data_IF_298432143698
#
_entry.id   IF_298432143698
#
_cell.length_a   1.000
_cell.length_b   1.000
_cell.length_c   1.000
_cell.angle_alpha   90.00
_cell.angle_beta   90.00
_cell.angle_gamma   90.00
#
_symmetry.space_group_name_H-M   'P 1'
#
loop_
_entity.id
_entity.type
_entity.pdbx_description
1 polymer ?
#
# COMPACT_ATOMS: atom_id res chain seq x y z
N UNK A 1 14.18 0.67 -15.51
CA UNK A 1 13.74 1.39 -16.00
C UNK A 1 13.16 1.98 -14.76
N UNK A 2 13.08 3.32 -14.56
CA UNK A 2 12.97 3.67 -12.87
C UNK A 2 11.74 3.39 -12.33
N UNK A 3 11.10 2.92 -11.61
CA UNK A 3 9.77 2.79 -11.42
C UNK A 3 9.03 4.14 -10.83
N UNK A 4 9.36 5.07 -10.62
CA UNK A 4 9.21 6.52 -10.31
C UNK A 4 10.38 7.59 -10.58
N UNK A 5 9.58 8.34 -11.44
CA UNK A 5 10.25 10.13 -12.09
C UNK A 5 11.10 10.11 -11.27
N UNK A 6 11.45 10.79 -10.42
CA UNK A 6 12.37 11.51 -9.04
C UNK A 6 13.86 12.26 -9.83
N UNK A 7 13.40 13.54 -9.57
CA UNK A 7 15.02 14.47 -9.95
C UNK A 7 15.79 14.59 -8.62
N UNK A 8 16.99 13.76 -8.70
CA UNK A 8 18.21 14.20 -7.52
C UNK A 8 17.32 13.14 -6.40
N UNK A 9 17.06 11.67 -6.38
CA UNK A 9 16.31 10.85 -5.58
C UNK A 9 17.42 10.30 -4.79
N UNK A 10 17.39 10.70 -3.26
CA UNK A 10 18.44 10.48 -2.52
C UNK A 10 18.46 8.78 -1.58
N UNK A 11 17.15 8.11 -2.30
CA UNK A 11 17.04 6.80 -2.22
C UNK A 11 17.79 6.35 -3.10
N UNK A 12 18.27 6.27 -4.53
CA UNK A 12 19.37 5.67 -5.25
C UNK A 12 20.62 5.53 -4.80
N UNK A 13 21.10 4.47 -5.39
CA UNK A 13 22.97 4.82 -5.65
C UNK A 13 23.00 5.72 -6.65
N UNK A 14 24.49 6.76 -6.55
CA UNK A 14 24.78 7.89 -7.58
C UNK A 14 25.05 7.39 -8.60
N UNK A 15 25.44 6.21 -8.85
CA UNK A 15 25.75 5.58 -10.25
C UNK A 15 25.07 4.21 -10.69
N UNK A 16 23.74 4.36 -9.99
CA UNK A 16 22.98 3.39 -10.60
C UNK A 16 21.82 4.10 -9.97
N UNK A 17 20.85 5.19 -10.67
CA UNK A 17 19.80 5.82 -10.25
C UNK A 17 18.60 4.83 -10.31
N UNK A 18 18.55 3.41 -10.73
CA UNK A 18 17.67 2.73 -11.39
C UNK A 18 17.65 1.25 -9.90
N UNK A 19 18.54 1.40 -8.97
CA UNK A 19 18.41 0.82 -7.07
C UNK A 19 18.39 1.31 -6.66
N UNK A 20 17.86 1.45 -6.10
CA UNK A 20 17.29 1.72 -4.10
C UNK A 20 18.44 1.08 -3.45
N UNK A 21 18.58 2.36 -3.05
CA UNK A 21 20.18 1.63 -2.02
C UNK A 21 19.09 0.64 -0.88
N UNK A 22 19.92 -0.47 -0.81
CA UNK A 22 18.97 -0.99 0.02
C UNK A 22 20.66 -1.86 0.92
N UNK A 23 19.87 -2.55 2.22
CA UNK A 23 20.77 -3.23 3.43
C UNK A 23 21.36 -4.39 2.55
N UNK A 24 21.02 -4.97 1.73
CA UNK A 24 21.98 -5.96 1.71
C UNK A 24 23.24 -5.77 0.40
N UNK A 25 23.26 -4.25 -0.06
CA UNK A 25 24.48 -4.21 -0.72
C UNK A 25 23.75 -4.63 -2.44
N UNK A 26 22.72 -4.68 -3.03
CA UNK A 26 22.59 -5.29 -3.95
C UNK A 26 22.41 -4.13 -5.30
N UNK A 27 23.28 -4.30 -6.16
CA UNK A 27 23.75 -3.48 -7.06
C UNK A 27 22.88 -3.49 -8.57
N UNK A 28 21.99 -4.54 -8.41
CA UNK A 28 21.30 -4.98 -9.68
C UNK A 28 19.74 -4.61 -9.33
N UNK A 29 18.75 -3.79 -10.21
CA UNK A 29 17.34 -3.58 -10.40
C UNK A 29 16.95 -4.96 -10.21
N UNK A 30 17.06 -6.10 -10.82
CA UNK A 30 15.99 -7.37 -11.35
C UNK A 30 17.02 -8.18 -10.04
N UNK A 31 17.57 -8.39 -9.42
CA UNK A 31 17.89 -9.19 -8.29
C UNK A 31 17.52 -8.39 -7.02
N UNK A 32 17.37 -7.22 -6.49
CA UNK A 32 16.82 -6.27 -5.63
C UNK A 32 15.73 -6.81 -5.63
N UNK A 33 14.87 -6.40 -6.91
CA UNK A 33 13.26 -6.73 -7.01
C UNK A 33 12.50 -8.43 -6.78
N UNK A 34 13.09 -9.02 -6.94
CA UNK A 34 13.45 -10.92 -6.97
C UNK A 34 13.79 -10.60 -5.43
N UNK A 35 14.40 -10.11 -4.54
CA UNK A 35 14.77 -10.54 -3.60
C UNK A 35 13.70 -9.66 -2.37
N UNK A 36 13.09 -8.92 -2.65
CA UNK A 36 12.31 -7.83 -2.30
C UNK A 36 11.04 -8.72 -1.87
N UNK A 37 10.80 -9.30 -3.54
CA UNK A 37 9.58 -9.72 -3.55
C UNK A 37 9.50 -11.05 -2.33
N UNK A 38 10.26 -11.87 -2.33
CA UNK A 38 10.70 -12.96 -1.79
C UNK A 38 10.50 -12.28 0.32
N UNK A 39 11.45 -11.71 0.04
CA UNK A 39 11.08 -11.44 1.44
C UNK A 39 9.30 -10.56 1.87
N UNK A 40 9.18 -9.91 1.35
CA UNK A 40 7.38 -9.17 1.91
C UNK A 40 6.65 -10.56 1.44
N UNK A 41 6.79 -11.47 0.62
CA UNK A 41 5.82 -12.31 0.31
C UNK A 41 6.07 -13.15 1.85
N UNK A 42 7.04 -13.81 2.64
CA UNK A 42 6.94 -14.49 3.48
C UNK A 42 6.35 -13.38 4.42
N UNK A 43 7.14 -12.00 4.87
CA UNK A 43 5.84 -11.27 5.82
C UNK A 43 4.34 -11.34 5.39
N UNK A 44 3.94 -11.00 4.68
CA UNK A 44 2.24 -10.74 3.85
C UNK A 44 1.92 -12.48 3.99
N UNK A 45 2.44 -13.43 4.24
CA UNK A 45 1.71 -14.53 4.24
C UNK A 45 1.64 -14.89 5.85
N UNK A 46 2.25 -13.82 6.40
CA UNK A 46 2.24 -14.27 8.34
C UNK A 46 1.71 -12.50 8.83
N UNK A 47 0.74 -11.61 7.93
CA UNK A 47 0.67 -10.35 8.08
C UNK A 47 -0.84 -10.56 8.88
N UNK A 48 -1.15 -12.05 9.25
CA UNK A 48 -2.68 -11.96 10.06
C UNK A 48 -1.96 -11.91 11.16
N UNK A 49 -0.71 -12.27 11.24
CA UNK A 49 -0.39 -12.45 13.18
C UNK A 49 0.18 -11.39 13.26
N UNK A 50 0.17 -9.91 12.88
CA UNK A 50 0.93 -8.38 13.12
C UNK A 50 -0.32 -8.31 14.10
N UNK A 51 0.52 -7.55 14.99
CA UNK A 51 -0.46 -7.13 16.00
C UNK A 51 -1.32 -5.68 15.77
N UNK A 52 -2.42 -5.80 16.47
CA UNK A 52 -3.81 -5.41 15.90
C UNK A 52 -3.14 -3.92 16.45
N UNK A 53 -3.80 -2.90 15.74
CA UNK A 53 -3.31 -1.50 15.81
C UNK A 53 -4.50 -0.35 15.78
N UNK A 54 -4.11 0.76 15.65
CA UNK A 54 -5.36 1.94 15.47
C UNK A 54 -5.60 1.99 14.02
N UNK A 55 -4.84 1.76 13.56
CA UNK A 55 -5.18 2.29 11.93
C UNK A 55 -4.59 3.67 12.00
N UNK A 56 -4.19 3.89 12.47
CA UNK A 56 -3.21 5.43 12.62
C UNK A 56 -2.22 5.81 11.69
N UNK A 57 -1.97 6.77 11.73
CA UNK A 57 -0.54 7.25 10.75
C UNK A 57 0.74 6.51 11.02
N UNK A 58 1.22 6.05 12.32
CA UNK A 58 2.05 5.44 12.74
C UNK A 58 1.80 4.28 12.49
N UNK A 59 0.31 3.55 13.26
CA UNK A 59 0.52 2.19 12.63
C UNK A 59 1.00 1.91 11.14
N UNK A 60 -0.15 2.45 10.07
CA UNK A 60 0.23 2.56 8.83
C UNK A 60 1.99 2.21 8.49
N UNK A 61 2.64 3.05 8.79
CA UNK A 61 3.78 3.41 8.76
C UNK A 61 4.81 1.55 9.06
N UNK A 62 4.06 1.70 10.59
CA UNK A 62 4.65 0.42 11.44
C UNK A 62 4.68 -1.19 10.60
N UNK A 63 3.39 -0.97 9.49
CA UNK A 63 3.16 -2.24 8.75
C UNK A 63 4.40 -2.43 7.56
N UNK A 64 4.41 -0.67 7.21
CA UNK A 64 5.31 -0.82 5.93
C UNK A 64 6.76 -1.03 6.13
N UNK A 65 7.18 -0.82 7.72
CA UNK A 65 8.64 -1.14 8.36
C UNK A 65 8.54 -2.75 8.39
N UNK A 66 7.48 -3.38 9.04
CA UNK A 66 7.19 -4.94 8.91
C UNK A 66 7.58 -5.25 7.64
N UNK A 67 7.23 -5.30 6.45
CA UNK A 67 7.17 -5.38 5.42
C UNK A 67 8.41 -5.28 4.77
N UNK A 68 9.14 -4.56 5.07
CA UNK A 68 10.35 -3.94 4.41
C UNK A 68 11.71 -3.83 5.03
N UNK A 69 11.40 -4.05 6.47
CA UNK A 69 13.00 -3.45 6.88
C UNK A 69 14.32 -4.40 6.76
N UNK A 70 14.26 -5.29 6.73
CA UNK A 70 15.06 -6.73 6.00
C UNK A 70 15.89 -5.77 4.62
N UNK A 71 15.53 -4.96 4.16
CA UNK A 71 16.19 -4.24 3.09
C UNK A 71 16.05 -3.21 3.18
N UNK A 72 15.41 -2.37 3.73
CA UNK A 72 15.58 -0.83 3.71
C UNK A 72 15.75 -0.14 5.05
N UNK A 73 16.40 0.53 5.24
CA UNK A 73 16.76 1.46 6.45
C UNK A 73 15.76 2.26 6.34
N UNK A 74 15.12 2.73 5.67
CA UNK A 74 13.66 3.47 5.41
C UNK A 74 12.68 3.17 5.57
N UNK A 75 12.87 1.80 5.85
CA UNK A 75 11.59 1.61 6.48
C UNK A 75 10.45 1.92 7.10
N UNK A 76 9.28 2.14 6.56
CA UNK A 76 8.33 3.19 7.58
C UNK A 76 8.60 4.28 7.41
N UNK A 77 9.36 5.38 7.02
CA UNK A 77 9.87 6.42 6.61
C UNK A 77 9.23 6.94 5.58
N UNK A 78 8.53 8.61 5.62
CA UNK A 78 7.33 9.18 5.02
C UNK A 78 9.04 9.37 4.17
N UNK A 79 8.25 9.22 2.24
CA UNK A 79 9.54 9.92 1.56
C UNK A 79 9.38 11.64 1.55
N UNK A 80 10.42 11.99 1.15
CA UNK A 80 10.95 13.11 0.99
C UNK A 80 10.65 13.70 -0.51
N UNK A 81 10.70 13.13 -1.46
CA UNK A 81 10.31 13.52 -2.52
C UNK A 81 9.01 13.21 -3.06
N UNK A 82 8.73 14.04 -3.91
CA UNK A 82 7.79 13.60 -4.97
C UNK A 82 7.85 13.09 -5.82
N UNK A 83 7.06 12.12 -6.28
CA UNK A 83 7.10 10.63 -6.97
C UNK A 83 6.11 10.98 -8.46
N UNK A 84 5.80 10.53 -9.18
CA UNK A 84 5.05 10.04 -10.13
C UNK A 84 5.04 8.98 -10.69
N UNK A 85 4.06 8.01 -11.10
CA UNK A 85 3.92 6.93 -12.19
C UNK A 85 3.16 7.22 -13.08
N UNK A 86 3.76 7.48 -14.60
CA UNK A 86 2.92 8.04 -15.39
C UNK A 86 2.22 8.98 -15.64
N UNK A 87 1.09 9.45 -15.53
CA UNK A 87 0.40 10.61 -15.71
C UNK A 87 0.01 10.71 -14.01
N UNK A 88 0.38 9.92 -13.45
CA UNK A 88 -0.73 10.47 -12.07
C UNK A 88 0.62 10.51 -11.29
N UNK A 89 0.34 12.13 -10.38
CA UNK A 89 1.60 12.72 -9.56
C UNK A 89 0.73 12.29 -8.76
N UNK A 90 1.57 12.17 -7.23
CA UNK A 90 0.92 11.10 -5.80
C UNK A 90 1.03 13.14 -4.90
N UNK A 91 0.89 12.46 -3.86
CA UNK A 91 0.89 13.59 -2.96
C UNK A 91 2.06 14.40 -2.76
N UNK A 92 2.27 15.75 -2.81
CA UNK A 92 3.40 16.33 -2.39
C UNK A 92 3.73 16.15 -0.68
N UNK A 93 5.22 15.60 -0.41
CA UNK A 93 5.72 14.93 0.85
C UNK A 93 5.16 15.85 1.90
N UNK A 94 5.01 17.33 2.10
CA UNK A 94 4.48 17.99 3.20
C UNK A 94 2.98 17.89 3.52
N UNK A 95 2.09 17.35 2.37
CA UNK A 95 0.87 16.86 2.62
C UNK A 95 0.47 15.50 2.69
N UNK A 96 1.50 14.34 2.57
CA UNK A 96 1.00 13.14 3.50
C UNK A 96 0.44 12.69 4.65
N UNK A 97 1.09 13.50 6.00
CA UNK A 97 0.61 13.17 6.30
C UNK A 97 -0.93 14.01 7.45
N UNK A 98 -1.22 15.09 6.34
CA UNK A 98 -2.64 15.79 6.73
C UNK A 98 -3.68 15.04 6.00
N UNK A 99 -2.97 14.66 4.55
CA UNK A 99 -3.96 13.94 4.03
C UNK A 99 -4.50 12.34 4.60
N UNK A 100 -3.40 12.16 4.91
CA UNK A 100 -3.93 10.68 5.74
C UNK A 100 -4.22 10.60 7.13
N UNK A 101 -4.20 12.01 7.74
CA UNK A 101 -5.12 12.38 9.07
C UNK A 101 -6.44 12.66 8.42
N UNK A 102 -6.72 13.36 7.96
CA UNK A 102 -8.20 13.72 6.70
C UNK A 102 -8.97 12.10 6.90
N UNK A 103 -8.35 11.19 5.88
CA UNK A 103 -8.63 9.99 5.90
C UNK A 103 -8.94 9.19 6.76
N UNK A 104 -7.86 8.99 8.14
CA UNK A 104 -8.29 8.40 9.42
C UNK A 104 -9.46 9.04 10.07
N UNK A 105 -9.87 10.09 10.22
CA UNK A 105 -11.31 10.50 10.47
C UNK A 105 -12.26 9.90 9.89
N UNK A 106 -12.29 9.96 8.31
CA UNK A 106 -13.32 8.87 7.59
C UNK A 106 -13.38 7.63 8.37
N UNK A 107 -12.30 6.87 8.09
CA UNK A 107 -12.05 5.65 8.68
C UNK A 107 -12.47 5.67 10.38
N UNK A 108 -12.39 6.83 11.02
CA UNK A 108 -13.16 6.55 12.57
C UNK A 108 -14.41 6.71 12.37
N UNK A 109 -15.07 7.97 11.60
CA UNK A 109 -16.55 7.17 10.84
C UNK A 109 -16.96 6.37 10.69
N UNK A 110 -16.37 5.47 10.26
CA UNK A 110 -16.44 4.38 9.59
C UNK A 110 -16.11 2.78 10.60
N UNK A 111 -15.75 3.68 12.04
CA UNK A 111 -15.10 2.72 12.96
C UNK A 111 -14.55 1.47 12.29
N UNK A 112 -13.73 1.69 11.28
CA UNK A 112 -12.55 1.03 10.80
C UNK A 112 -13.44 -0.27 10.19
N UNK A 113 -14.22 0.20 9.39
CA UNK A 113 -15.28 -1.08 8.93
C UNK A 113 -16.13 -1.37 9.40
N UNK A 114 -15.78 -1.77 10.88
CA UNK A 114 -16.99 -2.49 12.07
C UNK A 114 -18.47 -2.07 11.27
N UNK A 115 -18.74 -0.39 11.39
CA UNK A 115 -20.29 0.08 11.13
C UNK A 115 -20.38 0.14 9.66
N UNK A 116 -19.93 -0.49 8.80
CA UNK A 116 -20.17 -0.82 7.17
C UNK A 116 -21.29 -2.12 7.44
N UNK A 117 -22.18 -2.10 6.90
CA UNK A 117 -22.74 -3.66 6.25
C UNK A 117 -21.77 -4.45 5.21
N UNK A 118 -21.66 -5.79 5.63
CA UNK A 118 -20.86 -6.46 4.82
C UNK A 118 -20.95 -6.40 3.32
N UNK A 119 -22.28 -6.24 2.74
CA UNK A 119 -22.44 -6.31 1.23
C UNK A 119 -21.83 -4.75 0.92
N UNK A 120 -21.59 -3.35 1.44
CA UNK A 120 -21.25 -2.58 0.64
C UNK A 120 -19.67 -2.30 1.19
N UNK A 121 -18.70 -3.10 1.89
CA UNK A 121 -17.53 -3.49 2.73
C UNK A 121 -16.26 -3.43 1.10
N UNK A 122 -17.29 -3.94 -0.05
CA UNK A 122 -16.01 -4.25 -1.24
C UNK A 122 -16.16 -2.17 -1.74
N UNK A 123 -17.21 -1.56 -1.74
CA UNK A 123 -16.83 0.12 -2.08
C UNK A 123 -16.10 0.71 -1.09
N UNK A 124 -16.26 0.78 0.31
CA UNK A 124 -15.21 1.52 1.58
C UNK A 124 -13.70 0.76 1.13
N UNK A 125 -13.11 -0.43 0.95
CA UNK A 125 -12.65 -0.81 0.67
C UNK A 125 -11.66 -0.50 -0.73
N UNK A 126 -12.65 -0.40 -1.49
CA UNK A 126 -12.14 0.32 -2.89
C UNK A 126 -11.53 1.54 -2.72
N UNK A 127 -12.82 2.52 -1.70
CA UNK A 127 -12.47 4.12 -1.66
C UNK A 127 -11.17 4.42 -0.71
N UNK A 128 -11.08 3.06 0.39
CA UNK A 128 -9.98 3.47 0.75
C UNK A 128 -8.65 3.08 0.18
N UNK A 129 -8.65 2.00 -0.40
CA UNK A 129 -7.21 2.21 -1.43
C UNK A 129 -7.04 2.60 -1.82
N UNK A 130 -7.88 3.63 -3.14
CA UNK A 130 -7.66 4.92 -4.12
C UNK A 130 -7.47 5.96 -3.13
N UNK A 131 -7.85 6.41 -2.04
CA UNK A 131 -7.29 7.43 -1.34
C UNK A 131 -5.76 7.76 -0.87
N UNK A 132 -5.28 5.90 -0.13
CA UNK A 132 -4.23 5.92 0.28
C UNK A 132 -3.36 5.43 -0.91
N UNK A 133 -3.65 4.95 -2.03
CA UNK A 133 -2.78 5.28 -3.24
C UNK A 133 -2.41 6.57 -3.63
N UNK A 134 -3.52 7.09 -3.67
CA UNK A 134 -3.01 8.84 -3.90
C UNK A 134 -2.07 9.79 -2.96
N UNK A 135 -2.16 8.97 -2.01
CA UNK A 135 -1.45 9.67 -0.88
C UNK A 135 0.18 9.49 -1.07
N UNK A 136 0.26 8.06 -1.18
CA UNK A 136 2.20 7.68 -1.49
C UNK A 136 2.90 7.60 -0.66
N UNK A 137 2.88 7.14 0.38
CA UNK A 137 3.58 7.66 1.27
C UNK A 137 5.07 7.26 1.44
N UNK A 138 5.23 6.48 0.77
CA UNK A 138 6.74 6.01 0.57
C UNK A 138 7.45 5.77 -0.35
N UNK A 139 8.78 5.57 -0.63
CA UNK A 139 9.30 5.55 -1.49
C UNK A 139 9.31 4.45 -2.39
N UNK A 140 8.66 3.17 -2.28
CA UNK A 140 8.37 1.99 -2.13
C UNK A 140 7.40 1.16 -1.73
N UNK A 141 6.79 0.45 -1.83
CA UNK A 141 6.10 -0.41 -1.16
C UNK A 141 4.67 -0.17 -1.25
N UNK A 142 4.05 1.05 -1.33
CA UNK A 142 3.47 1.24 -1.12
C UNK A 142 1.73 0.89 -1.07
N UNK A 143 1.55 0.27 -2.41
CA UNK A 143 0.49 -0.90 -3.40
C UNK A 143 0.46 -1.89 -1.95
N UNK A 144 1.66 -2.92 -1.56
CA UNK A 144 1.69 -3.90 -0.55
C UNK A 144 1.61 -3.46 0.81
N UNK A 145 1.87 -2.32 1.05
CA UNK A 145 1.55 -1.66 2.32
C UNK A 145 0.38 -1.75 2.30
N UNK A 146 -0.68 -1.04 1.50
CA UNK A 146 -2.14 -0.56 0.82
C UNK A 146 -2.93 -2.07 1.31
N UNK A 147 -2.62 -3.32 0.62
CA UNK A 147 -3.30 -4.55 0.66
C UNK A 147 -2.71 -4.80 2.45
N UNK A 148 -2.03 -5.35 2.86
CA UNK A 148 -1.60 -5.34 4.45
C UNK A 148 -2.86 -4.75 4.68
N UNK A 149 -2.52 -3.75 4.98
CA UNK A 149 -3.50 -2.53 6.02
C UNK A 149 -4.69 -2.83 5.54
N UNK A 150 -5.65 -2.75 4.35
CA UNK A 150 -6.91 -3.41 4.30
C UNK A 150 -7.47 -5.00 4.57
N UNK A 151 -6.36 -5.47 4.66
CA UNK A 151 -6.66 -6.99 4.94
C UNK A 151 -6.68 -7.02 6.49
N UNK A 152 -5.58 -6.26 7.05
CA UNK A 152 -6.23 -6.64 8.64
C UNK A 152 -7.16 -5.91 8.65
N UNK A 153 -7.61 -4.88 8.66
CA UNK A 153 -8.80 -3.84 9.05
C UNK A 153 -10.28 -4.75 8.66
N UNK A 154 -10.17 -6.07 7.01
CA UNK A 154 -11.29 -6.63 6.72
C UNK A 154 -11.17 -7.50 7.94
N UNK A 155 -9.95 -8.26 7.97
CA UNK A 155 -9.95 -9.29 8.73
C UNK A 155 -10.74 -8.86 10.93
N UNK A 156 -10.33 -7.90 11.29
CA UNK A 156 -10.57 -7.27 11.99
C UNK A 156 -12.39 -6.76 12.38
N UNK A 157 -12.74 -6.59 11.13
CA UNK A 157 -13.97 -5.81 11.55
C UNK A 157 -14.82 -7.09 10.92
N UNK A 158 -14.91 -7.79 10.32
CA UNK A 158 -15.63 -8.70 9.82
C UNK A 158 -15.59 -10.32 9.22
N UNK A 159 -14.31 -10.43 9.27
CA UNK A 159 -13.55 -11.36 9.50
C UNK A 159 -13.47 -12.60 8.05
N UNK A 160 -13.31 -11.30 7.31
CA UNK A 160 -12.68 -11.43 5.90
C UNK A 160 -11.54 -11.29 5.16
N UNK A 161 -11.21 -12.68 4.99
CA UNK A 161 -10.19 -12.81 4.14
C UNK A 161 -9.90 -11.63 2.31
N UNK A 162 -8.93 -11.03 2.35
CA UNK A 162 -8.68 -10.49 0.99
C UNK A 162 -8.11 -11.61 0.00
N UNK A 163 -8.62 -11.88 -0.86
CA UNK A 163 -7.66 -13.04 -1.34
C UNK A 163 -7.03 -12.29 -2.89
N UNK A 164 -5.80 -11.78 -2.75
CA UNK A 164 -5.38 -10.41 -3.89
C UNK A 164 -4.66 -11.54 -5.11
N UNK A 165 -5.17 -12.91 -4.57
CA UNK A 165 -4.22 -13.81 -5.71
C UNK A 165 -5.46 -14.02 -7.34
N UNK A 166 -6.56 -13.84 -6.67
CA UNK A 166 -7.62 -13.41 -7.49
C UNK A 166 -7.86 -12.45 -8.74
N UNK A 167 -7.05 -11.55 -8.71
CA UNK A 167 -6.93 -10.81 -9.41
C UNK A 167 -5.22 -10.24 -9.79
N UNK A 168 -5.32 -9.70 -11.18
CA UNK A 168 -3.74 -9.06 -11.66
C UNK A 168 -3.20 -8.17 -11.33
N UNK A 169 -2.51 -8.27 -11.25
CA UNK A 169 -1.53 -7.04 -10.43
C UNK A 169 -1.73 -5.87 -11.45
N UNK A 170 -2.03 -5.82 -12.92
CA UNK A 170 -2.16 -5.45 -13.86
C UNK A 170 -3.53 -4.37 -13.61
N UNK A 171 -4.13 -5.01 -13.38
CA UNK A 171 -5.75 -4.72 -12.86
C UNK A 171 -5.80 -3.93 -12.08
N UNK A 172 -5.20 -4.78 -10.99
CA UNK A 172 -4.80 -3.54 -9.68
C UNK A 172 -4.44 -1.95 -9.86
N UNK A 173 -2.74 -2.35 -10.60
CA UNK A 173 -2.71 -0.90 -11.39
C UNK A 173 -3.36 0.30 -12.01
N UNK A 174 -4.55 -0.53 -12.91
CA UNK A 174 -5.47 0.45 -13.60
C UNK A 174 -6.44 0.67 -12.82
N UNK A 175 -6.80 -0.15 -11.53
CA UNK A 175 -8.24 0.48 -11.05
C UNK A 175 -7.70 1.81 -9.83
N UNK A 176 -5.91 1.76 -9.69
CA UNK A 176 -5.35 2.90 -8.97
C UNK A 176 -5.29 4.02 -9.88
N UNK A 177 -4.66 3.80 -10.61
CA UNK A 177 -5.03 5.18 -12.20
C UNK A 177 -6.43 5.64 -12.01
N UNK A 178 -7.58 4.46 -12.42
CA UNK A 178 -8.88 4.94 -11.93
C UNK A 178 -9.20 5.75 -11.17
N UNK A 179 -9.11 5.67 -9.99
CA UNK A 179 -9.46 6.20 -8.67
C UNK A 179 -8.46 7.17 -8.33
N UNK A 180 -7.35 7.99 -8.89
CA UNK A 180 -6.74 9.01 -8.80
C UNK A 180 -7.40 9.88 -9.43
N UNK A 181 -8.34 9.57 -10.12
CA UNK A 181 -9.61 10.65 -10.45
C UNK A 181 -10.92 10.54 -10.37
N UNK A 182 -10.74 9.77 -8.88
CA UNK A 182 -12.31 9.97 -8.40
C UNK A 182 -13.63 8.70 -8.97
N UNK A 183 -12.77 7.96 -9.96
CA UNK A 183 -13.31 6.65 -10.17
C UNK A 183 -12.97 5.58 -9.34
N UNK A 184 -14.18 5.12 -8.58
CA UNK A 184 -13.98 3.86 -7.89
C UNK A 184 -14.09 2.76 -8.42
N UNK A 185 -15.07 2.57 -9.63
CA UNK A 185 -16.04 1.35 -9.79
C UNK A 185 -15.56 0.26 -10.65
N UNK A 186 -13.92 0.32 -11.18
CA UNK A 186 -12.94 -0.90 -11.32
C UNK A 186 -12.55 -1.78 -10.14
N UNK A 187 -12.48 -0.12 -9.32
CA UNK A 187 -11.90 -1.16 -7.84
C UNK A 187 -12.60 -1.72 -7.11
N UNK A 188 -13.69 -1.46 -7.07
CA UNK A 188 -15.10 -1.89 -6.56
C UNK A 188 -15.56 -3.11 -7.03
N UNK A 189 -15.19 -3.40 -8.41
CA UNK A 189 -15.54 -4.91 -9.06
C UNK A 189 -14.53 -5.47 -8.51
N UNK A 190 -13.11 -5.04 -8.62
CA UNK A 190 -11.71 -5.99 -8.09
C UNK A 190 -12.43 -6.74 -6.93
N UNK A 191 -12.26 -6.01 -6.13
CA UNK A 191 -12.88 -6.11 -4.66
C UNK A 191 -13.84 -6.96 -4.07
N UNK A 192 -15.08 -7.22 -4.92
CA UNK A 192 -16.09 -7.70 -5.41
C UNK A 192 -15.30 -9.43 -5.22
N UNK A 193 -14.28 -9.60 -6.22
CA UNK A 193 -13.88 -10.81 -6.73
C UNK A 193 -12.52 -10.71 -5.22
N UNK A 194 -11.74 -10.14 -4.70
CA UNK A 194 -10.68 -10.29 -3.74
C UNK A 194 -11.45 -10.84 -2.36
N UNK A 195 -12.98 -10.51 -1.90
CA UNK A 195 -13.64 -10.76 -0.51
C UNK A 195 -13.88 -12.34 -0.79
N UNK A 196 -13.33 -12.72 0.51
CA UNK A 196 -13.65 -14.87 0.59
C UNK A 196 -14.47 -14.43 2.20
N UNK A 197 -15.57 -14.74 1.86
CA UNK A 197 -16.06 -15.37 3.28
C UNK A 197 -15.34 -16.40 3.22
N UNK A 198 -15.58 -16.51 4.82
CA UNK A 198 -14.72 -17.62 5.93
C UNK A 198 -15.14 -19.05 5.49
N UNK A 199 -14.71 -19.95 4.95
CA UNK A 199 -15.40 -21.27 4.90
C UNK A 199 -16.03 -21.84 6.22
N UNK A 200 -17.56 -21.87 6.57
CA UNK A 200 -17.90 -22.40 7.22
C UNK A 200 -17.49 -24.03 7.78
#
# INVERSE_FOLDING_TARGET
MNKYETHNDPYTYKDKPDVLINKLNIMSEEILDKTEQSFVSIRMSEIENYPKGDYSFNHYRKIHKYLFEEIYDWAGEVRQVTTQKGTTIFAHPRFIEPSYNDLYKQMKKDNFLKNVKKEDLYKHLAFYHGEINIIHLFREGNGRTTRAFLSLMAKESHNINLDYLKVKKEDLIKASINSSGMDYDFMETLYKHIIQEPKN
#
